data_IF_955789448649
#
_entry.id   IF_955789448649
#
_cell.length_a   1.000
_cell.length_b   1.000
_cell.length_c   1.000
_cell.angle_alpha   90.00
_cell.angle_beta   90.00
_cell.angle_gamma   90.00
#
_symmetry.space_group_name_H-M   'P 1'
#
loop_
_entity.id
_entity.type
_entity.pdbx_description
1 polymer ?
#
# COMPACT_ATOMS: atom_id res chain seq x y z
N UNK A 1 -37.05 50.69 -47.60
CA UNK A 1 -35.63 50.53 -47.71
C UNK A 1 -35.48 48.91 -47.34
N UNK A 2 -35.46 47.94 -48.72
CA UNK A 2 -35.03 46.52 -48.40
C UNK A 2 -35.41 45.67 -47.75
N UNK A 3 -36.40 44.65 -48.75
CA UNK A 3 -37.12 43.51 -48.30
C UNK A 3 -35.53 42.48 -48.52
N UNK A 4 -35.75 41.46 -47.64
CA UNK A 4 -35.01 40.19 -48.24
C UNK A 4 -35.10 38.65 -47.42
N UNK A 5 -36.03 37.74 -48.27
CA UNK A 5 -36.25 36.51 -48.41
C UNK A 5 -35.13 35.69 -48.94
N UNK A 6 -34.60 34.47 -48.00
CA UNK A 6 -33.97 33.45 -48.20
C UNK A 6 -33.85 32.53 -46.75
N UNK A 7 -34.90 31.43 -46.80
CA UNK A 7 -34.93 30.26 -47.18
C UNK A 7 -33.44 29.26 -47.04
N UNK A 8 -33.46 28.26 -46.04
CA UNK A 8 -33.21 26.66 -45.64
C UNK A 8 -31.47 26.50 -46.37
N UNK A 9 -30.72 25.88 -45.71
CA UNK A 9 -30.64 24.76 -45.15
C UNK A 9 -29.72 24.53 -44.30
N UNK A 10 -30.11 23.42 -43.90
CA UNK A 10 -29.65 22.56 -42.79
C UNK A 10 -28.44 22.16 -43.05
N UNK A 11 -27.28 22.09 -41.88
CA UNK A 11 -26.33 21.06 -42.07
C UNK A 11 -25.80 20.80 -40.89
N UNK A 12 -26.30 19.25 -40.48
CA UNK A 12 -26.19 18.94 -39.39
C UNK A 12 -24.63 18.72 -38.49
N UNK A 13 -24.87 18.41 -37.06
CA UNK A 13 -23.47 18.42 -36.63
C UNK A 13 -22.78 17.34 -37.48
N UNK A 14 -21.48 16.98 -37.74
CA UNK A 14 -20.77 15.85 -37.92
C UNK A 14 -20.22 15.66 -36.19
N UNK A 15 -21.01 14.38 -35.31
CA UNK A 15 -20.44 13.49 -35.02
C UNK A 15 -19.42 12.80 -35.57
N UNK A 16 -18.69 12.91 -35.13
CA UNK A 16 -17.25 11.88 -35.48
C UNK A 16 -17.64 10.54 -34.84
N UNK A 17 -18.09 10.10 -34.91
CA UNK A 17 -18.19 8.57 -34.52
C UNK A 17 -16.59 7.91 -34.74
N UNK A 18 -16.17 7.05 -33.54
CA UNK A 18 -15.05 6.46 -33.04
C UNK A 18 -14.53 5.22 -33.63
N UNK A 19 -13.53 5.09 -34.68
CA UNK A 19 -13.59 4.07 -35.64
C UNK A 19 -13.31 2.50 -34.58
N UNK A 20 -14.08 1.57 -35.02
CA UNK A 20 -14.19 0.84 -34.26
C UNK A 20 -12.57 -0.46 -34.13
N UNK A 21 -11.97 0.03 -35.26
CA UNK A 21 -10.60 -0.90 -35.76
C UNK A 21 -9.71 -0.36 -35.61
N UNK A 22 -8.87 -0.07 -34.25
CA UNK A 22 -7.22 -0.42 -33.90
C UNK A 22 -7.01 -1.13 -32.99
N UNK A 23 -7.09 -2.58 -32.77
CA UNK A 23 -6.19 -3.72 -32.29
C UNK A 23 -4.76 -3.09 -31.88
N UNK A 24 -4.26 -3.00 -30.78
CA UNK A 24 -2.89 -3.35 -29.70
C UNK A 24 -1.65 -2.84 -30.61
N UNK A 25 -0.85 -2.15 -29.93
CA UNK A 25 0.33 -2.05 -30.37
C UNK A 25 1.16 -1.21 -28.56
N UNK A 26 1.35 -2.47 -27.75
CA UNK A 26 2.14 -2.12 -26.47
C UNK A 26 3.17 -1.49 -26.92
N UNK A 27 3.33 -0.37 -26.26
CA UNK A 27 4.21 0.77 -26.31
C UNK A 27 5.00 0.48 -25.21
N UNK A 28 6.32 -0.17 -25.80
CA UNK A 28 7.56 -0.42 -24.83
C UNK A 28 7.93 0.88 -25.02
N UNK A 29 7.88 1.63 -23.50
CA UNK A 29 8.52 3.21 -23.19
C UNK A 29 9.74 2.59 -23.00
N UNK A 30 11.21 2.36 -23.67
CA UNK A 30 12.01 2.95 -23.52
C UNK A 30 12.71 4.42 -23.18
N UNK A 31 13.03 4.74 -21.77
CA UNK A 31 13.95 6.12 -22.13
C UNK A 31 15.23 5.61 -21.42
N UNK A 32 16.30 6.62 -21.73
CA UNK A 32 17.15 6.69 -21.69
C UNK A 32 17.84 6.46 -20.05
N UNK A 33 19.36 6.35 -19.49
CA UNK A 33 20.02 5.99 -18.42
C UNK A 33 20.48 7.67 -18.10
N UNK A 34 20.09 8.74 -17.43
CA UNK A 34 20.89 9.83 -16.76
C UNK A 34 20.17 10.65 -15.95
N UNK A 35 19.64 10.20 -15.12
CA UNK A 35 18.92 10.63 -13.77
C UNK A 35 19.17 9.99 -12.48
N UNK A 36 20.31 10.10 -11.86
CA UNK A 36 19.99 9.11 -10.26
C UNK A 36 18.99 9.92 -9.68
N UNK A 37 17.71 9.29 -9.91
CA UNK A 37 16.69 9.47 -9.20
C UNK A 37 16.98 8.55 -7.99
N UNK A 38 16.24 9.32 -6.90
CA UNK A 38 15.67 8.96 -5.52
C UNK A 38 14.79 7.71 -5.64
N UNK A 39 15.34 6.68 -5.65
CA UNK A 39 14.64 5.70 -6.43
C UNK A 39 14.68 4.38 -5.58
N UNK A 40 13.58 4.34 -4.43
CA UNK A 40 14.04 2.69 -3.22
C UNK A 40 14.41 1.85 -4.70
N UNK A 41 15.16 1.23 -3.69
CA UNK A 41 15.67 -0.23 -4.73
C UNK A 41 15.27 -1.37 -4.17
N UNK A 42 14.16 -1.60 -3.46
CA UNK A 42 13.64 -2.67 -3.58
C UNK A 42 12.22 -2.64 -4.16
N UNK A 43 11.68 -3.91 -4.24
CA UNK A 43 10.03 -3.82 -4.63
C UNK A 43 9.18 -3.91 -3.48
N UNK A 44 8.49 -2.28 -4.05
CA UNK A 44 7.32 -1.98 -3.23
C UNK A 44 5.79 -3.23 -3.64
N UNK A 45 5.57 -3.75 -2.74
CA UNK A 45 4.11 -4.51 -2.98
C UNK A 45 2.98 -4.10 -2.58
N UNK A 46 1.97 -3.83 -2.72
CA UNK A 46 0.84 -2.87 -2.22
C UNK A 46 0.00 -3.84 -2.30
N UNK A 47 -0.72 -3.91 -1.16
CA UNK A 47 -2.72 -4.39 -0.83
C UNK A 47 -3.25 -3.54 -1.80
N UNK A 48 -4.81 -4.35 -1.96
CA UNK A 48 -5.81 -3.76 -2.91
C UNK A 48 -6.28 -2.61 -1.62
N UNK A 49 -7.20 -1.63 -2.52
CA UNK A 49 -7.44 -0.81 -1.65
C UNK A 49 -8.86 -1.01 -1.01
N UNK A 50 -9.00 -1.05 -0.12
CA UNK A 50 -10.57 -1.09 0.91
C UNK A 50 -11.20 0.32 0.79
N UNK A 51 -12.32 -0.07 1.03
CA UNK A 51 -13.25 1.58 1.10
C UNK A 51 -14.42 0.79 2.30
N UNK A 52 -14.36 2.25 2.95
CA UNK A 52 -15.19 1.77 4.75
C UNK A 52 -15.44 3.09 4.92
N UNK A 53 -17.26 3.13 4.71
CA UNK A 53 -17.36 4.45 5.27
C UNK A 53 -16.56 6.01 4.61
N UNK A 54 -16.66 6.00 3.61
CA UNK A 54 -16.03 7.08 2.87
C UNK A 54 -14.66 7.01 3.34
N UNK A 55 -14.02 6.30 4.24
CA UNK A 55 -12.59 5.86 4.19
C UNK A 55 -12.16 5.27 3.41
N UNK A 56 -10.55 5.36 2.73
CA UNK A 56 -9.96 4.66 2.28
C UNK A 56 -8.80 4.35 2.82
N UNK A 57 -8.05 2.56 2.43
CA UNK A 57 -7.26 2.29 3.29
C UNK A 57 -6.56 1.59 2.13
N UNK A 58 -5.06 1.37 1.70
CA UNK A 58 -4.36 0.63 1.04
C UNK A 58 -2.68 0.82 1.90
N UNK A 59 -1.98 -0.68 1.79
CA UNK A 59 -0.52 -1.15 2.31
C UNK A 59 0.49 -0.84 1.48
N UNK A 60 1.51 -0.61 1.94
CA UNK A 60 2.35 -0.69 1.28
C UNK A 60 4.03 -1.83 2.19
N UNK A 61 3.90 -2.40 1.22
CA UNK A 61 5.18 -3.49 2.03
C UNK A 61 6.71 -3.43 1.04
N UNK A 62 7.61 -3.48 2.36
CA UNK A 62 8.96 -3.66 1.07
C UNK A 62 9.79 -4.14 2.07
N UNK A 63 10.80 -4.81 1.67
CA UNK A 63 12.13 -4.94 2.38
C UNK A 63 12.82 -3.91 2.84
N UNK A 64 13.00 -4.43 4.42
CA UNK A 64 14.33 -3.08 5.04
C UNK A 64 15.28 -4.00 5.59
N UNK A 65 16.74 -3.57 5.02
CA UNK A 65 17.53 -4.33 4.88
C UNK A 65 18.28 -3.67 6.78
N UNK A 66 17.68 -2.88 6.89
CA UNK A 66 18.66 -2.23 8.08
C UNK A 66 17.68 -0.67 8.58
N UNK A 67 17.92 -0.66 9.52
CA UNK A 67 16.97 0.78 10.14
C UNK A 67 17.59 2.39 9.24
N UNK A 68 18.65 2.12 9.15
CA UNK A 68 19.16 3.56 8.01
C UNK A 68 18.38 3.68 7.03
N UNK A 69 17.68 2.76 6.49
CA UNK A 69 16.94 2.57 5.39
C UNK A 69 15.50 3.30 5.24
N UNK A 70 14.95 3.44 6.62
CA UNK A 70 13.68 3.61 6.95
C UNK A 70 13.95 4.97 6.54
N UNK A 71 14.36 6.41 6.91
CA UNK A 71 13.78 7.37 6.77
C UNK A 71 13.66 7.36 5.25
N UNK A 72 14.73 7.33 4.30
CA UNK A 72 14.28 7.37 2.34
C UNK A 72 13.32 6.26 2.01
N UNK A 73 12.91 5.44 2.47
CA UNK A 73 11.80 4.68 2.32
C UNK A 73 10.49 5.58 2.49
N UNK A 74 10.38 6.26 4.25
CA UNK A 74 9.17 6.77 3.93
C UNK A 74 9.29 8.08 3.31
N UNK A 75 10.40 8.73 2.57
CA UNK A 75 10.26 9.94 2.06
C UNK A 75 10.15 9.41 0.54
N UNK A 76 10.75 8.20 -0.03
CA UNK A 76 10.10 7.68 -1.23
C UNK A 76 8.55 7.69 -1.70
N UNK A 77 8.38 6.83 -0.37
CA UNK A 77 7.10 6.59 -0.33
C UNK A 77 5.99 7.63 -0.17
N UNK A 78 6.28 8.58 0.65
CA UNK A 78 5.42 10.19 0.59
C UNK A 78 5.46 11.18 -0.07
N UNK A 79 6.19 11.08 -0.70
CA UNK A 79 6.67 11.48 -2.33
C UNK A 79 5.77 11.40 -3.60
N UNK A 80 5.32 9.73 -3.48
CA UNK A 80 4.20 9.68 -4.50
C UNK A 80 3.05 9.88 -4.38
N UNK A 81 2.97 10.99 -5.75
CA UNK A 81 1.49 11.42 -5.71
C UNK A 81 -0.04 10.98 -5.10
N UNK A 82 0.13 9.83 -5.29
CA UNK A 82 -1.40 8.98 -4.40
C UNK A 82 -0.96 8.78 -3.29
N UNK A 83 -0.49 9.13 -2.47
CA UNK A 83 0.10 9.26 -1.17
C UNK A 83 -0.05 10.53 -0.53
N UNK A 84 0.27 11.58 -1.28
CA UNK A 84 0.57 12.80 -1.05
C UNK A 84 -0.73 13.58 -0.25
N UNK A 85 -1.81 12.98 -0.67
CA UNK A 85 -3.42 12.91 0.28
C UNK A 85 -3.80 11.99 1.03
N UNK A 86 -3.14 11.35 1.58
CA UNK A 86 -3.01 10.46 3.13
C UNK A 86 -3.80 11.32 4.29
N UNK A 87 -4.27 11.18 4.86
CA UNK A 87 -4.43 11.53 5.81
C UNK A 87 -4.27 11.17 7.24
N UNK A 88 -3.78 9.73 7.00
CA UNK A 88 -3.09 8.84 8.26
C UNK A 88 -2.39 7.99 7.66
N UNK A 89 -1.03 8.29 8.10
CA UNK A 89 0.25 7.22 7.24
C UNK A 89 1.06 6.87 8.94
N UNK A 90 0.42 5.13 9.39
CA UNK A 90 1.14 4.50 9.85
C UNK A 90 1.90 3.56 10.04
N UNK A 91 3.07 3.15 10.45
CA UNK A 91 3.86 2.10 9.89
C UNK A 91 4.48 1.45 11.15
N UNK A 92 5.31 0.23 10.53
CA UNK A 92 5.66 -0.76 11.79
C UNK A 92 7.22 -1.13 10.52
N UNK A 93 7.81 -1.87 11.37
CA UNK A 93 8.92 -2.09 10.82
C UNK A 93 9.83 -3.48 11.68
N UNK A 94 10.51 -4.56 10.99
CA UNK A 94 11.58 -5.50 11.57
C UNK A 94 12.74 -5.93 11.05
N UNK A 95 13.85 -5.13 11.31
CA UNK A 95 15.22 -5.68 10.73
C UNK A 95 15.93 -6.09 11.50
N UNK A 96 17.43 -7.05 10.97
CA UNK A 96 17.64 -7.77 11.89
C UNK A 96 19.06 -7.30 11.60
N UNK A 97 19.91 -7.10 12.04
CA UNK A 97 21.20 -6.57 12.65
C UNK A 97 22.83 -7.28 13.45
N UNK A 98 23.40 -7.63 12.78
CA UNK A 98 24.72 -8.28 12.84
C UNK A 98 25.35 -7.35 14.00
N UNK A 99 25.31 -8.11 15.38
CA UNK A 99 26.05 -7.43 16.52
C UNK A 99 27.55 -8.43 16.26
N UNK A 100 28.36 -7.30 16.04
CA UNK A 100 30.05 -7.99 16.26
C UNK A 100 30.41 -8.14 17.78
N UNK A 101 30.14 -9.17 18.98
CA UNK A 101 30.58 -9.04 20.10
C UNK A 101 32.15 -9.42 19.58
N UNK A 102 33.10 -8.46 20.82
CA UNK A 102 34.38 -8.88 20.70
C UNK A 102 34.82 -10.25 21.07
N UNK A 103 34.04 -11.36 21.17
CA UNK A 103 34.05 -13.06 21.64
C UNK A 103 33.80 -13.70 20.91
N UNK A 104 34.06 -14.52 19.82
CA UNK A 104 33.79 -15.58 19.27
C UNK A 104 31.99 -15.36 19.07
N UNK A 105 31.08 -15.30 18.32
CA UNK A 105 29.83 -15.28 17.89
C UNK A 105 29.21 -14.58 17.41
N UNK A 106 28.58 -14.46 16.08
CA UNK A 106 28.05 -13.28 15.25
C UNK A 106 26.34 -13.52 15.88
N UNK A 107 25.83 -12.48 16.63
CA UNK A 107 24.39 -12.54 17.08
C UNK A 107 23.92 -11.61 16.50
N UNK A 108 22.87 -12.22 15.71
CA UNK A 108 21.98 -11.35 15.07
C UNK A 108 20.41 -10.69 15.91
N UNK A 109 20.71 -9.23 16.15
CA UNK A 109 19.80 -8.73 17.11
C UNK A 109 18.55 -8.15 15.66
N UNK A 110 17.48 -8.14 16.68
CA UNK A 110 16.11 -7.76 15.76
C UNK A 110 16.03 -6.17 16.41
N UNK A 111 16.16 -5.45 15.70
CA UNK A 111 14.93 -4.07 15.57
C UNK A 111 13.95 -4.09 15.36
N UNK A 112 13.10 -3.08 16.16
CA UNK A 112 12.00 -3.25 16.29
C UNK A 112 11.25 -1.32 15.78
N UNK A 113 10.69 -1.06 15.24
CA UNK A 113 9.64 0.61 15.78
C UNK A 113 8.73 -0.15 14.95
N UNK A 114 8.30 1.36 14.89
CA UNK A 114 6.38 1.59 14.73
C UNK A 114 6.32 3.15 14.97
N UNK A 115 4.98 3.52 14.23
CA UNK A 115 4.64 4.97 14.72
C UNK A 115 3.41 4.70 14.25
N UNK A 116 2.13 5.41 15.10
CA UNK A 116 0.74 5.32 14.76
C UNK A 116 0.49 6.47 13.92
N UNK A 117 0.86 7.50 13.45
CA UNK A 117 0.77 8.07 11.91
C UNK A 117 -1.00 9.13 12.10
N UNK A 118 -0.96 9.84 13.40
CA UNK A 118 -2.40 10.25 13.82
C UNK A 118 -3.38 9.14 13.87
N UNK A 119 -3.25 7.73 13.85
CA UNK A 119 -4.07 6.81 14.18
C UNK A 119 -3.95 5.98 15.86
N UNK A 120 -4.00 6.31 16.76
CA UNK A 120 -3.88 5.77 17.87
C UNK A 120 -3.67 4.49 18.35
N UNK A 121 -2.59 3.87 18.69
CA UNK A 121 -2.66 2.34 18.74
C UNK A 121 -2.10 1.26 17.39
N UNK A 122 -2.28 2.10 15.73
CA UNK A 122 -2.29 1.50 14.77
C UNK A 122 -0.37 0.91 14.98
N UNK A 123 0.42 1.62 14.98
CA UNK A 123 1.87 1.11 15.05
C UNK A 123 1.99 0.04 15.68
N UNK A 124 1.72 -0.04 17.16
CA UNK A 124 1.64 -1.23 18.06
C UNK A 124 0.92 -2.10 17.20
N UNK A 125 -0.20 -2.38 16.77
CA UNK A 125 -0.68 -3.69 15.90
C UNK A 125 -0.08 -3.98 14.68
N UNK A 126 0.87 -3.10 14.14
CA UNK A 126 1.28 -3.33 13.23
C UNK A 126 2.85 -3.87 13.58
N UNK A 127 2.96 -3.18 14.32
CA UNK A 127 4.50 -4.04 14.86
C UNK A 127 4.07 -5.71 15.69
N UNK A 128 2.59 -5.94 16.39
CA UNK A 128 2.62 -7.49 16.31
C UNK A 128 2.13 -8.05 16.12
N UNK A 129 1.63 -7.43 14.42
CA UNK A 129 1.29 -7.91 13.23
C UNK A 129 2.48 -8.64 12.52
N UNK A 130 3.40 -7.94 12.56
CA UNK A 130 5.27 -8.46 11.96
C UNK A 130 5.60 -9.69 13.04
N UNK A 131 5.42 -9.38 13.85
CA UNK A 131 5.62 -10.45 15.16
C UNK A 131 5.45 -11.59 14.49
N UNK A 132 3.81 -11.76 15.23
CA UNK A 132 3.01 -13.09 15.03
C UNK A 132 2.99 -13.56 13.54
N UNK A 133 3.38 -13.23 12.41
CA UNK A 133 3.49 -13.63 11.06
C UNK A 133 5.08 -13.47 11.01
N UNK A 134 5.88 -13.84 12.15
CA UNK A 134 7.26 -14.01 11.62
C UNK A 134 7.93 -13.12 10.94
N UNK A 135 7.86 -11.87 10.41
CA UNK A 135 8.59 -11.05 9.35
C UNK A 135 9.59 -10.54 9.79
N UNK A 136 10.42 -10.37 8.98
CA UNK A 136 11.58 -10.13 8.81
C UNK A 136 12.16 -9.47 7.94
N UNK A 137 13.52 -8.19 8.03
CA UNK A 137 13.99 -7.35 7.49
C UNK A 137 12.90 -6.98 6.24
N UNK A 138 11.76 -6.28 6.90
CA UNK A 138 10.11 -5.81 6.38
C UNK A 138 9.62 -4.40 7.28
N UNK A 139 9.52 -3.33 6.35
CA UNK A 139 9.19 -2.39 6.71
C UNK A 139 7.23 -2.23 6.31
N UNK A 140 6.47 -2.19 6.60
CA UNK A 140 4.60 -2.11 5.87
C UNK A 140 4.59 -0.77 6.42
N UNK A 141 3.53 0.12 5.64
CA UNK A 141 2.80 1.33 5.61
C UNK A 141 1.87 1.42 5.41
N UNK A 142 0.67 1.54 6.19
CA UNK A 142 -1.18 1.50 5.70
C UNK A 142 -0.92 3.17 6.01
N UNK A 143 -1.79 3.56 4.26
CA UNK A 143 -2.61 5.17 4.71
C UNK A 143 -3.26 4.66 4.07
N UNK A 144 -4.01 5.67 5.14
CA UNK A 144 -5.91 5.77 5.12
C UNK A 144 -6.58 7.44 4.80
N UNK A 145 -7.04 7.42 4.12
CA UNK A 145 -8.11 8.50 3.72
C UNK A 145 -8.92 8.80 4.44
N UNK A 146 -9.16 9.51 5.32
CA UNK A 146 -10.17 10.12 6.38
C UNK A 146 -11.21 10.37 5.95
N UNK A 147 -12.55 9.63 5.28
CA UNK A 147 -13.66 10.01 5.10
C UNK A 147 -14.92 11.16 5.84
N UNK A 148 -14.69 11.15 6.83
CA UNK A 148 -15.65 12.39 7.84
C UNK A 148 -16.34 11.86 8.88
N UNK A 149 -16.12 10.04 8.54
CA UNK A 149 -16.90 8.96 9.54
C UNK A 149 -15.79 8.22 10.29
N UNK A 150 -15.95 8.45 12.36
CA UNK A 150 -15.36 7.60 12.54
C UNK A 150 -15.89 5.83 12.94
N UNK A 151 -14.75 5.37 12.73
CA UNK A 151 -14.74 3.75 12.61
C UNK A 151 -14.80 3.27 14.17
N UNK A 152 -14.56 3.64 15.09
CA UNK A 152 -14.08 3.26 16.04
C UNK A 152 -12.82 1.76 16.09
N UNK A 153 -13.63 1.09 16.54
CA UNK A 153 -12.58 -0.31 16.31
C UNK A 153 -12.56 -1.29 15.10
N UNK A 154 -13.29 -0.84 13.67
CA UNK A 154 -13.44 -1.81 12.46
C UNK A 154 -12.26 -0.97 11.91
N UNK A 155 -11.38 -0.26 12.06
CA UNK A 155 -10.56 0.57 11.20
C UNK A 155 -9.38 -0.50 11.48
N UNK A 156 -9.39 -0.70 12.67
CA UNK A 156 -8.07 -1.82 13.05
C UNK A 156 -8.63 -2.98 12.23
N UNK A 157 -9.84 -3.28 12.04
CA UNK A 157 -9.91 -5.05 11.07
C UNK A 157 -9.57 -4.36 9.61
N UNK A 158 -9.58 -3.32 9.53
CA UNK A 158 -9.39 -2.40 8.07
C UNK A 158 -7.91 -2.88 7.50
N UNK A 159 -6.74 -2.43 8.84
CA UNK A 159 -5.51 -1.46 8.61
C UNK A 159 -4.54 -3.32 8.74
N UNK A 160 -5.36 -4.01 9.73
CA UNK A 160 -4.98 -5.26 9.61
C UNK A 160 -5.45 -6.23 8.46
N UNK A 161 -6.44 -6.19 7.74
CA UNK A 161 -6.19 -6.73 6.17
C UNK A 161 -5.76 -6.25 5.11
N UNK A 162 -5.64 -5.09 5.16
CA UNK A 162 -4.85 -4.38 4.32
C UNK A 162 -3.35 -4.88 4.03
N UNK A 163 -2.83 -4.40 5.25
CA UNK A 163 -1.61 -4.94 6.04
C UNK A 163 -1.08 -6.49 5.75
N UNK A 164 -1.63 -7.20 6.13
CA UNK A 164 -1.47 -8.71 5.48
C UNK A 164 -1.66 -8.95 4.17
N UNK A 165 -2.54 -8.47 3.28
CA UNK A 165 -2.59 -8.61 2.10
C UNK A 165 -1.30 -7.86 1.47
N UNK A 166 -0.62 -6.73 1.50
CA UNK A 166 0.91 -6.31 1.10
C UNK A 166 1.25 -7.52 1.36
N UNK A 167 1.94 -7.75 2.81
CA UNK A 167 2.90 -8.84 2.61
C UNK A 167 2.70 -10.14 2.38
N UNK A 168 1.41 -10.94 2.26
CA UNK A 168 1.69 -12.24 1.34
C UNK A 168 1.53 -11.90 -0.05
N UNK A 169 1.23 -10.44 -0.49
CA UNK A 169 1.69 -10.41 -1.86
C UNK A 169 3.04 -10.20 -2.10
N UNK A 170 4.01 -9.25 -1.19
CA UNK A 170 5.67 -9.60 -1.11
C UNK A 170 6.20 -10.35 -0.56
N UNK A 171 5.85 -12.04 -0.46
CA UNK A 171 6.03 -13.21 0.28
C UNK A 171 6.94 -13.07 1.06
N UNK A 172 6.37 -12.19 2.26
CA UNK A 172 7.24 -12.02 3.53
C UNK A 172 6.72 -12.68 4.68
N UNK A 173 5.70 -13.05 4.07
CA UNK A 173 4.54 -14.11 5.66
C UNK A 173 5.72 -15.66 4.62
N UNK A 174 6.30 -15.80 6.51
CA UNK A 174 6.56 -17.32 6.39
C UNK A 174 5.53 -18.49 6.32
N UNK A 175 6.20 -19.57 5.72
CA UNK A 175 5.22 -20.41 5.56
C UNK A 175 5.21 -21.66 6.68
N UNK A 176 4.19 -21.11 7.20
CA UNK A 176 3.95 -21.78 8.48
C UNK A 176 3.03 -20.99 9.61
N UNK A 177 2.44 -20.38 9.20
CA UNK A 177 1.21 -19.94 9.58
C UNK A 177 -0.14 -19.89 9.18
N UNK A 178 -0.82 -20.69 8.22
CA UNK A 178 -1.81 -21.07 7.90
C UNK A 178 -2.34 -22.28 9.09
N UNK A 179 -4.11 -21.71 9.25
CA UNK A 179 -4.81 -22.71 9.71
C UNK A 179 -5.06 -23.07 11.37
N UNK A 180 -5.19 -22.02 12.30
CA UNK A 180 -5.93 -22.33 13.47
C UNK A 180 -6.78 -21.17 13.70
N UNK A 181 -7.93 -21.34 13.08
CA UNK A 181 -9.21 -20.60 13.47
C UNK A 181 -10.31 -21.50 11.83
N UNK A 182 -10.52 -22.60 12.51
CA UNK A 182 -11.75 -23.14 11.90
C UNK A 182 -12.55 -24.48 12.84
N UNK A 183 -12.87 -24.32 13.73
CA UNK A 183 -13.62 -25.48 14.38
C UNK A 183 -14.33 -25.27 16.07
N UNK A 184 -15.37 -24.13 15.69
CA UNK A 184 -16.07 -24.19 17.32
C UNK A 184 -17.08 -23.57 16.73
N UNK A 185 -18.04 -23.85 15.92
CA UNK A 185 -19.66 -23.90 16.10
C UNK A 185 -20.69 -25.08 15.37
N UNK A 186 -20.29 -26.47 16.07
CA UNK A 186 -21.98 -27.13 15.96
C UNK A 186 -21.65 -27.95 17.14
N UNK A 187 -22.20 -27.53 18.29
CA UNK A 187 -22.65 -28.77 19.25
C UNK A 187 -23.57 -27.63 20.09
N UNK A 188 -24.82 -27.56 19.39
CA UNK A 188 -26.02 -26.95 20.40
C UNK A 188 -27.13 -27.90 20.37
N UNK A 189 -27.26 -28.99 21.60
CA UNK A 189 -28.95 -29.31 22.14
C UNK A 189 -29.48 -30.13 21.32
N UNK A 190 -29.27 -31.90 21.84
CA UNK A 190 -30.24 -32.27 22.05
C UNK A 190 -30.88 -32.10 23.53
#
# INVERSE_FOLDING_TARGET
MRISLSSSRAIRPLILEPDPRRHTKNTIVTTNPAAEDENWPHPITASDRIYDRKSVFLAHASHLPSKTHLAPFLNHLTSLPELKRATHCMYAYRTTEASSGHQSGATTRIIIGQNDGGESGAGNQLSRLLEVTGCENVVIVVSRWYGGVQLGSDRWKRIAHVAKEALSRGNFLKEGAKASRDQSEKKQRK
#
